data_IF_716671946122
#
_entry.id   IF_716671946122
#
_cell.length_a   1.000
_cell.length_b   1.000
_cell.length_c   1.000
_cell.angle_alpha   90.00
_cell.angle_beta   90.00
_cell.angle_gamma   90.00
#
_symmetry.space_group_name_H-M   'P 1'
#
loop_
_entity.id
_entity.type
_entity.pdbx_description
1 polymer ?
#
# COMPACT_ATOMS: atom_id res chain seq x y z
N UNK A 1 -26.39 -12.68 4.54
CA UNK A 1 -25.36 -12.44 3.99
C UNK A 1 -24.41 -11.42 4.61
N UNK A 2 -23.39 -11.81 5.42
CA UNK A 2 -22.79 -10.18 5.70
C UNK A 2 -22.06 -9.70 4.73
N UNK A 3 -22.08 -8.71 4.22
CA UNK A 3 -21.88 -8.05 3.39
C UNK A 3 -19.99 -8.14 4.15
N UNK A 4 -19.08 -8.53 3.48
CA UNK A 4 -17.73 -8.25 3.40
C UNK A 4 -17.49 -7.04 2.95
N UNK A 5 -17.21 -6.18 4.31
CA UNK A 5 -16.89 -5.07 4.27
C UNK A 5 -15.04 -5.11 3.49
N UNK A 6 -15.22 -4.60 1.65
CA UNK A 6 -14.03 -5.30 1.26
C UNK A 6 -13.05 -4.60 1.67
N UNK A 7 -12.65 -4.14 2.90
CA UNK A 7 -11.16 -3.73 3.37
C UNK A 7 -10.30 -4.89 2.65
N UNK A 8 -9.01 -4.64 2.00
CA UNK A 8 -8.25 -5.19 1.51
C UNK A 8 -6.82 -4.81 2.75
N UNK A 9 -6.20 -5.35 2.95
CA UNK A 9 -5.09 -4.88 3.60
C UNK A 9 -3.73 -4.88 2.60
N UNK A 10 -2.85 -3.98 2.71
CA UNK A 10 -1.78 -3.55 2.06
C UNK A 10 -0.66 -2.99 3.06
N UNK A 11 -0.09 -3.99 2.86
CA UNK A 11 1.60 -3.84 3.40
C UNK A 11 2.21 -3.13 2.31
N UNK A 12 3.20 -1.74 3.30
CA UNK A 12 4.11 -0.92 2.44
C UNK A 12 5.17 -1.63 1.91
N UNK A 13 5.54 -2.96 2.31
CA UNK A 13 6.55 -3.71 1.92
C UNK A 13 6.17 -4.08 0.01
N UNK A 14 4.90 -3.67 -0.08
CA UNK A 14 4.02 -4.29 -1.52
C UNK A 14 4.43 -4.12 -3.06
N UNK A 15 5.16 -1.88 -2.05
CA UNK A 15 5.88 -0.94 -2.76
C UNK A 15 6.62 -0.74 -2.98
N UNK A 16 7.64 -1.40 -1.86
CA UNK A 16 9.21 -1.16 -1.70
C UNK A 16 9.78 -1.88 -3.02
N UNK A 17 10.83 -0.75 -3.35
CA UNK A 17 11.43 -0.93 -4.73
C UNK A 17 12.97 -1.77 -4.35
N UNK A 18 13.06 -1.17 -2.86
CA UNK A 18 14.85 -2.26 -2.95
C UNK A 18 14.50 -3.89 -2.39
N UNK A 19 12.88 -3.80 -2.20
CA UNK A 19 12.71 -5.52 -2.00
C UNK A 19 12.48 -6.32 -3.09
N UNK A 20 12.98 -7.85 -3.14
CA UNK A 20 12.72 -8.18 -3.80
C UNK A 20 11.31 -9.00 -3.94
N UNK A 21 10.64 -9.59 -4.92
CA UNK A 21 9.90 -10.81 -4.98
C UNK A 21 9.44 -11.67 -3.85
N UNK A 22 10.77 -12.36 -3.45
CA UNK A 22 11.04 -13.46 -2.35
C UNK A 22 10.56 -12.05 -0.91
N UNK A 23 10.95 -11.17 -0.60
CA UNK A 23 10.68 -10.35 0.74
C UNK A 23 9.59 -9.62 0.68
N UNK A 24 8.53 -9.67 -0.45
CA UNK A 24 7.07 -9.20 -0.22
C UNK A 24 6.57 -8.68 -1.39
N UNK A 25 7.40 -7.99 -2.51
CA UNK A 25 7.22 -7.16 -3.58
C UNK A 25 6.20 -7.38 -4.03
N UNK A 26 5.03 -7.11 -4.48
CA UNK A 26 4.12 -7.43 -5.64
C UNK A 26 3.76 -6.52 -6.60
N UNK A 27 4.77 -5.38 -6.93
CA UNK A 27 4.60 -4.44 -7.65
C UNK A 27 5.78 -4.87 -8.95
N UNK A 28 5.13 -4.77 -10.02
CA UNK A 28 6.85 -4.46 -10.99
C UNK A 28 7.70 -3.46 -10.66
N UNK A 29 8.62 -3.15 -11.10
CA UNK A 29 10.03 -2.47 -10.60
C UNK A 29 9.53 -1.09 -11.39
N UNK A 30 8.82 -0.57 -12.58
CA UNK A 30 8.33 -0.14 -12.89
C UNK A 30 7.39 1.08 -12.31
N UNK A 31 6.57 0.25 -11.38
CA UNK A 31 5.95 1.34 -10.21
C UNK A 31 6.19 1.05 -8.71
N UNK A 32 7.65 0.44 -8.49
CA UNK A 32 7.63 0.54 -7.20
C UNK A 32 8.58 1.96 -6.59
N UNK A 33 8.51 2.34 -5.73
CA UNK A 33 9.16 3.29 -5.07
C UNK A 33 9.91 2.49 -3.54
N UNK A 34 11.21 3.98 -3.71
CA UNK A 34 12.13 3.58 -2.75
C UNK A 34 12.08 3.76 -1.95
N UNK A 35 11.26 4.99 -1.22
CA UNK A 35 10.96 5.73 -0.12
C UNK A 35 9.83 5.60 0.06
N UNK A 36 9.43 4.34 1.00
CA UNK A 36 7.70 4.44 1.31
C UNK A 36 7.59 4.92 2.76
N UNK A 37 6.38 5.77 2.68
CA UNK A 37 5.74 6.05 4.19
C UNK A 37 4.66 5.45 4.31
N UNK A 38 4.08 4.92 5.24
CA UNK A 38 2.47 4.67 5.52
C UNK A 38 1.39 6.11 5.30
N UNK A 39 1.98 6.86 5.99
CA UNK A 39 1.08 8.28 5.39
C UNK A 39 1.18 8.53 4.44
N UNK A 40 2.02 8.26 3.40
CA UNK A 40 1.64 9.17 1.79
C UNK A 40 1.01 8.08 0.87
N UNK A 41 0.76 6.51 1.98
CA UNK A 41 -0.10 5.64 1.05
C UNK A 41 -1.44 6.14 1.42
N UNK A 42 -1.78 6.61 2.73
CA UNK A 42 -3.03 6.81 2.99
C UNK A 42 -3.58 7.97 2.31
N UNK A 43 -2.50 8.87 2.32
CA UNK A 43 -3.02 9.85 1.41
C UNK A 43 -3.50 9.81 0.19
N UNK A 44 -2.45 8.86 -1.10
CA UNK A 44 -2.65 8.82 -1.60
C UNK A 44 -3.98 8.07 -1.53
N UNK A 45 -4.54 7.03 -1.13
CA UNK A 45 -5.72 6.68 -0.89
C UNK A 45 -7.19 6.79 -0.82
N UNK A 46 -6.86 8.32 -0.09
CA UNK A 46 -7.84 8.96 0.10
C UNK A 46 -7.77 9.85 -1.10
N UNK A 47 -6.66 10.76 -1.39
CA UNK A 47 -7.10 11.19 -2.73
C UNK A 47 -7.85 10.48 -4.00
N UNK A 48 -7.66 9.22 -3.94
CA UNK A 48 -8.11 8.32 -5.38
C UNK A 48 -9.67 8.03 -4.74
N UNK A 49 -10.25 8.66 -3.09
CA UNK A 49 -11.60 8.28 -3.25
C UNK A 49 -11.83 7.21 -2.40
N UNK A 50 -10.60 6.58 -1.99
CA UNK A 50 -11.10 5.39 -1.29
C UNK A 50 -10.84 5.48 0.84
N UNK A 51 -11.80 5.15 1.28
CA UNK A 51 -11.13 4.75 2.77
C UNK A 51 -9.85 4.03 3.08
N UNK A 52 -8.70 4.53 3.37
CA UNK A 52 -7.55 4.19 3.87
C UNK A 52 -7.75 4.50 5.34
N UNK A 53 -6.77 3.35 6.00
CA UNK A 53 -6.84 3.60 7.42
C UNK A 53 -5.38 2.78 7.63
N UNK A 54 -4.06 3.34 8.24
CA UNK A 54 -2.90 3.02 8.46
C UNK A 54 -2.91 2.43 10.30
N UNK A 55 -2.57 1.61 10.52
CA UNK A 55 -2.82 1.20 12.16
C UNK A 55 -1.28 1.13 11.84
N UNK A 56 -0.50 1.64 12.66
CA UNK A 56 1.33 1.65 13.50
C UNK A 56 0.89 0.87 14.82
N UNK A 57 1.86 0.04 14.30
CA UNK A 57 2.01 -0.84 15.40
C UNK A 57 1.74 -2.53 15.10
N UNK A 58 1.36 -3.10 14.06
CA UNK A 58 1.79 -3.77 13.32
C UNK A 58 2.35 -4.12 12.52
N UNK A 59 3.30 -5.42 13.16
CA UNK A 59 4.84 -5.67 12.08
C UNK A 59 4.86 -7.10 11.02
N UNK A 60 5.04 -6.56 10.00
CA UNK A 60 5.16 -7.54 8.82
C UNK A 60 6.07 -8.85 9.42
N UNK A 61 5.52 -10.05 9.03
CA UNK A 61 5.87 -11.52 9.77
C UNK A 61 7.30 -12.17 9.13
N UNK A 62 7.48 -11.36 8.02
CA UNK A 62 8.64 -11.82 6.92
C UNK A 62 9.85 -10.66 7.40
N UNK A 63 9.58 -9.27 8.21
CA UNK A 63 10.66 -8.32 8.51
C UNK A 63 9.67 -7.80 9.98
N UNK A 64 9.79 -8.36 10.91
CA UNK A 64 9.82 -7.91 11.94
C UNK A 64 10.68 -7.09 12.91
N UNK A 65 11.78 -6.59 12.49
CA UNK A 65 12.38 -5.26 12.15
C UNK A 65 12.18 -4.74 12.16
N UNK A 66 11.36 -3.88 11.14
CA UNK A 66 10.59 -3.09 10.13
C UNK A 66 9.73 -2.80 11.09
N UNK A 67 9.33 -1.76 11.47
CA UNK A 67 7.95 -1.18 12.17
C UNK A 67 7.11 -0.44 10.99
N UNK A 68 6.58 -0.74 9.60
CA UNK A 68 6.03 0.05 8.65
C UNK A 68 4.26 0.26 8.84
N UNK A 69 3.84 -0.48 10.05
CA UNK A 69 2.65 -0.81 10.26
C UNK A 69 1.72 -1.56 8.98
N UNK A 70 0.42 -1.73 9.17
CA UNK A 70 -0.57 -1.54 7.67
C UNK A 70 -1.56 -0.55 7.95
N UNK A 71 -1.80 -0.64 5.95
CA UNK A 71 -3.00 -0.41 5.53
C UNK A 71 -4.08 -0.57 4.82
N UNK A 72 -5.12 -0.60 5.59
CA UNK A 72 -6.75 -1.23 5.22
C UNK A 72 -7.12 0.02 4.36
N UNK A 73 -7.48 -0.51 3.11
CA UNK A 73 -7.99 0.19 2.17
C UNK A 73 -9.29 -0.02 1.74
N UNK A 74 -10.32 0.21 1.64
CA UNK A 74 -11.78 -0.03 1.18
C UNK A 74 -11.73 -0.12 -0.49
N UNK A 75 -11.58 -1.21 -1.19
CA UNK A 75 -11.81 -1.21 -2.74
C UNK A 75 -12.77 -0.87 -3.45
N UNK A 76 -14.02 -0.79 -2.81
CA UNK A 76 -15.31 -0.74 -3.20
C UNK A 76 -15.49 -1.65 -4.38
N UNK A 77 -15.08 -3.16 -4.07
CA UNK A 77 -14.86 -3.73 -5.20
C UNK A 77 -14.40 -4.15 -6.56
N UNK A 78 -13.31 -3.36 -6.05
CA UNK A 78 -12.18 -3.45 -7.49
C UNK A 78 -11.17 -4.09 -6.94
N UNK A 79 -10.18 -5.12 -7.68
CA UNK A 79 -9.17 -6.08 -7.89
C UNK A 79 -8.21 -4.92 -6.86
N UNK A 80 -7.40 -6.39 -6.19
CA UNK A 80 -6.22 -6.22 -5.38
C UNK A 80 -5.16 -5.13 -6.21
N UNK A 81 -5.02 -6.08 -7.38
CA UNK A 81 -3.52 -5.73 -8.06
C UNK A 81 -3.97 -4.50 -8.76
N UNK A 82 -4.84 -4.09 -9.44
CA UNK A 82 -5.83 -2.62 -9.79
C UNK A 82 -5.53 -1.98 -8.71
N UNK A 83 -5.35 -1.86 -7.62
CA UNK A 83 -5.80 -0.53 -6.49
C UNK A 83 -4.05 -0.60 -6.26
N UNK A 84 -3.37 -1.58 -5.94
CA UNK A 84 -2.18 -1.71 -6.13
C UNK A 84 -1.29 -0.64 -6.82
N UNK A 85 -1.39 -0.76 -8.11
CA UNK A 85 -0.81 0.52 -9.16
C UNK A 85 -1.51 1.38 -9.11
N UNK A 86 -3.04 1.63 -9.15
CA UNK A 86 -3.46 2.71 -9.06
C UNK A 86 -2.77 3.75 -7.64
N UNK A 87 -2.94 3.27 -6.48
CA UNK A 87 -1.76 3.72 -5.57
C UNK A 87 -0.53 4.13 -5.38
N UNK A 88 0.11 3.01 -6.15
CA UNK A 88 1.45 3.31 -6.46
C UNK A 88 1.75 4.43 -7.15
N UNK A 89 0.79 4.59 -8.50
CA UNK A 89 1.05 5.55 -9.53
C UNK A 89 0.90 7.19 -8.77
N UNK A 90 -0.09 6.89 -7.82
CA UNK A 90 -0.52 8.44 -7.03
C UNK A 90 0.11 8.60 -6.27
N UNK A 91 1.53 7.94 -5.22
CA UNK A 91 2.59 8.38 -4.33
C UNK A 91 3.33 8.39 -5.23
N UNK A 92 3.38 8.04 -6.37
CA UNK A 92 4.84 8.45 -7.59
C UNK A 92 4.40 9.80 -7.94
N UNK A 93 3.61 10.33 -7.97
CA UNK A 93 2.78 11.65 -8.69
C UNK A 93 3.12 12.70 -7.50
N UNK A 94 2.44 12.15 -6.62
CA UNK A 94 3.06 12.87 -5.18
C UNK A 94 4.29 13.15 -4.61
N UNK A 95 5.11 12.70 -5.15
CA UNK A 95 6.60 12.44 -4.96
C UNK A 95 7.25 13.92 -5.61
N UNK A 96 6.61 13.47 -6.93
CA UNK A 96 7.36 14.13 -7.94
C UNK A 96 7.15 15.73 -8.21
N UNK A 97 5.72 15.88 -7.47
CA UNK A 97 5.28 17.51 -7.57
C UNK A 97 5.78 17.97 -5.96
N UNK A 98 7.02 17.66 -5.51
CA UNK A 98 7.36 18.33 -4.80
C UNK A 98 8.92 18.65 -4.83
#
# INVERSE_FOLDING_TARGET
MRSRKPFIIFWPQYFDAKRSRSEGRRIPKKFAIDKINTNDIVKAAKHLGYSAHSEKGYQYPRTWWDDPGRVSIDTKGKAKSKVLIEVAKEIKKLQLKK
#
